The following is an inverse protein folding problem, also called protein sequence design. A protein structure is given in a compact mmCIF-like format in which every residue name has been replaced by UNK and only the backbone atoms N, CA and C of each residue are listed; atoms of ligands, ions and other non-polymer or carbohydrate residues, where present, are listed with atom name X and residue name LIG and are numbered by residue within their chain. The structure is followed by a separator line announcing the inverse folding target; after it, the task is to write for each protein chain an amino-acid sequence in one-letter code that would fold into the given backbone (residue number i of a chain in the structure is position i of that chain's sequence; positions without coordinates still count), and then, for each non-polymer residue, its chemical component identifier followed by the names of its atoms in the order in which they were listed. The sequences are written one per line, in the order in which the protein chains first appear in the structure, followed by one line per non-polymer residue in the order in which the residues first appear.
data_IF_974293984858
#
_entry.id   IF_974293984858
#
_cell.length_a   1.000
_cell.length_b   1.000
_cell.length_c   1.000
_cell.angle_alpha   90.00
_cell.angle_beta   90.00
_cell.angle_gamma   90.00
#
_symmetry.space_group_name_H-M   'P 1'
#
loop_
_entity.id
_entity.type
_entity.pdbx_description
1 polymer ?
#
# COMPACT_ATOMS: atom_id res chain seq x y z
N UNK A 1 -28.71 5.62 -13.28
CA UNK A 1 -27.55 6.87 -13.11
C UNK A 1 -26.69 5.91 -12.76
N UNK A 2 -25.68 5.83 -13.68
CA UNK A 2 -24.25 4.70 -12.86
C UNK A 2 -23.14 5.94 -12.97
N UNK A 3 -22.60 6.52 -12.12
CA UNK A 3 -21.82 7.51 -12.07
C UNK A 3 -20.45 6.44 -12.34
N UNK A 4 -19.91 6.37 -13.91
CA UNK A 4 -18.78 5.57 -13.82
C UNK A 4 -17.56 7.04 -13.44
N UNK A 5 -17.43 6.83 -12.38
CA UNK A 5 -15.89 7.36 -11.45
C UNK A 5 -14.80 6.48 -12.08
N UNK A 6 -13.78 6.84 -12.90
CA UNK A 6 -12.80 6.18 -13.54
C UNK A 6 -12.24 5.96 -11.98
N UNK A 7 -11.71 4.76 -11.82
CA UNK A 7 -10.78 4.29 -10.41
C UNK A 7 -9.95 4.98 -10.39
N UNK A 8 -9.58 5.47 -8.93
CA UNK A 8 -8.18 6.75 -8.76
C UNK A 8 -6.97 5.32 -8.86
N UNK A 9 -5.74 6.31 -8.92
CA UNK A 9 -4.46 5.31 -9.21
C UNK A 9 -3.96 4.72 -8.22
N UNK A 10 -4.78 4.98 -6.92
CA UNK A 10 -4.23 3.75 -6.04
C UNK A 10 -5.35 2.51 -6.57
N UNK A 11 -6.91 2.65 -6.95
CA UNK A 11 -7.48 1.63 -7.15
C UNK A 11 -6.89 0.98 -8.33
N UNK A 12 -6.39 1.81 -9.47
CA UNK A 12 -5.91 1.45 -10.69
C UNK A 12 -4.62 0.26 -10.24
N UNK A 13 -4.11 -0.11 -9.06
CA UNK A 13 -2.34 -0.61 -9.00
C UNK A 13 -2.97 -1.68 -7.52
N UNK A 14 -4.38 -1.77 -7.37
CA UNK A 14 -5.07 -2.77 -6.29
C UNK A 14 -4.71 -4.07 -6.48
N UNK A 15 -4.18 -4.87 -5.83
CA UNK A 15 -3.94 -6.48 -5.97
C UNK A 15 -5.12 -7.37 -5.00
N UNK A 16 -5.24 -8.36 -5.73
CA UNK A 16 -6.15 -9.51 -4.53
C UNK A 16 -4.93 -10.49 -4.20
N UNK A 17 -4.98 -11.63 -3.18
CA UNK A 17 -4.26 -12.77 -2.60
C UNK A 17 -4.91 -13.74 -3.42
N UNK A 18 -4.84 -14.97 -2.98
CA UNK A 18 -5.85 -16.04 -2.95
C UNK A 18 -6.30 -16.24 -1.98
N UNK A 19 -6.72 -15.38 -1.41
CA UNK A 19 -7.42 -15.13 -0.07
C UNK A 19 -8.76 -14.16 -0.35
N UNK A 20 -8.36 -13.43 -1.29
CA UNK A 20 -9.27 -12.06 -1.61
C UNK A 20 -8.60 -11.16 -1.13
N UNK A 21 -7.67 -11.32 -0.25
CA UNK A 21 -7.41 -9.97 0.82
C UNK A 21 -6.64 -9.14 -0.13
N UNK A 22 -7.14 -7.81 -0.35
CA UNK A 22 -6.57 -6.59 -0.96
C UNK A 22 -5.43 -6.22 -0.69
N UNK A 23 -4.49 -5.72 -1.47
CA UNK A 23 -3.34 -5.40 -1.28
C UNK A 23 -2.17 -4.60 -1.99
N UNK A 24 -0.95 -3.70 -1.92
CA UNK A 24 -0.91 -2.66 -2.69
C UNK A 24 0.75 -3.81 -2.74
N UNK A 25 1.30 -3.24 -4.04
CA UNK A 25 2.85 -3.45 -3.89
C UNK A 25 3.24 -2.32 -3.51
N UNK A 26 4.46 -2.35 -2.72
CA UNK A 26 5.22 -1.31 -1.97
C UNK A 26 5.66 -0.70 -3.05
N UNK A 27 6.10 -1.33 -4.30
CA UNK A 27 7.10 -0.60 -5.98
C UNK A 27 6.03 0.23 -6.72
N UNK A 28 4.90 -0.61 -6.44
CA UNK A 28 3.39 0.50 -7.52
C UNK A 28 3.16 1.35 -6.25
N UNK A 29 3.23 1.42 -4.94
CA UNK A 29 2.71 2.73 -4.24
C UNK A 29 4.25 3.43 -4.59
N UNK A 30 5.19 3.49 -4.61
CA UNK A 30 6.35 4.36 -4.68
C UNK A 30 6.31 5.15 -6.54
N UNK A 31 5.80 4.62 -7.34
CA UNK A 31 5.92 5.14 -8.50
C UNK A 31 4.76 6.13 -8.58
N UNK A 32 3.80 5.59 -7.78
CA UNK A 32 2.02 6.53 -7.68
C UNK A 32 2.33 7.72 -6.98
N UNK A 33 3.39 7.65 -6.00
CA UNK A 33 3.46 8.53 -4.96
C UNK A 33 4.81 9.11 -5.97
N UNK A 34 5.05 9.42 -6.83
CA UNK A 34 6.14 9.84 -7.58
C UNK A 34 7.65 10.03 -6.98
N UNK A 35 7.94 8.71 -6.63
CA UNK A 35 9.19 8.44 -5.73
C UNK A 35 10.22 8.08 -6.73
N UNK A 36 11.16 9.24 -7.23
CA UNK A 36 12.35 8.37 -8.34
C UNK A 36 13.07 7.25 -7.90
N UNK A 37 13.30 7.45 -6.61
CA UNK A 37 14.32 6.19 -5.58
C UNK A 37 13.56 5.32 -4.94
N UNK A 38 13.29 4.25 -4.92
CA UNK A 38 13.00 3.48 -3.98
C UNK A 38 13.11 3.48 -2.44
N UNK A 39 14.65 4.00 -2.42
CA UNK A 39 15.27 3.82 -0.88
C UNK A 39 14.78 4.80 0.06
N UNK A 40 14.24 6.04 -0.76
CA UNK A 40 13.30 7.49 -0.25
C UNK A 40 12.50 7.27 -0.10
N UNK A 41 11.59 6.09 0.04
CA UNK A 41 10.32 5.21 0.42
C UNK A 41 10.13 4.34 1.06
N UNK A 42 11.17 4.05 1.34
CA UNK A 42 11.71 3.22 2.69
C UNK A 42 11.23 3.24 4.20
N UNK A 43 11.76 4.89 4.41
CA UNK A 43 10.87 5.37 5.69
C UNK A 43 9.40 5.60 5.87
N UNK A 44 9.00 6.28 4.76
CA UNK A 44 7.09 6.01 4.16
C UNK A 44 6.80 4.43 4.82
N UNK A 45 7.49 3.64 4.38
CA UNK A 45 6.63 2.31 4.71
C UNK A 45 7.11 1.55 6.32
N UNK A 46 7.99 2.81 6.75
CA UNK A 46 8.50 2.24 8.08
C UNK A 46 7.30 2.97 8.91
N UNK A 47 6.87 4.53 8.66
CA UNK A 47 5.91 5.19 9.09
C UNK A 47 4.71 4.23 9.33
N UNK A 48 3.82 4.02 8.17
CA UNK A 48 3.01 3.39 7.95
C UNK A 48 3.39 2.18 8.66
N UNK A 49 3.71 1.53 8.82
CA UNK A 49 4.05 0.53 9.70
C UNK A 49 3.60 0.05 11.10
N UNK A 50 4.42 1.60 11.69
CA UNK A 50 4.40 2.39 13.35
C UNK A 50 2.89 3.23 13.21
N UNK A 51 2.35 3.69 12.02
CA UNK A 51 0.87 3.96 12.58
C UNK A 51 -0.31 2.90 12.94
N UNK A 52 -0.08 1.82 12.00
CA UNK A 52 -0.78 0.58 12.08
C UNK A 52 -0.86 0.14 13.89
N UNK A 53 0.78 0.27 14.22
CA UNK A 53 0.95 -0.44 15.22
C UNK A 53 0.43 0.50 16.34
N UNK A 54 0.46 1.40 16.07
CA UNK A 54 -0.06 2.61 17.10
C UNK A 54 -1.53 2.66 17.29
N UNK A 55 -2.40 2.49 15.88
CA UNK A 55 -3.88 2.72 15.86
C UNK A 55 -4.01 0.36 16.93
N UNK A 56 -3.47 0.32 17.47
CA UNK A 56 -4.15 -0.87 17.97
C UNK A 56 -4.15 -2.47 16.82
N UNK A 57 -4.11 -1.96 15.45
CA UNK A 57 -3.84 -2.99 14.86
C UNK A 57 -2.37 -3.75 14.26
N UNK A 58 -2.73 -5.04 14.93
CA UNK A 58 -1.68 -6.14 14.85
C UNK A 58 -0.25 -6.22 13.92
N UNK A 59 0.61 -5.60 13.22
CA UNK A 59 1.58 -5.69 12.42
C UNK A 59 2.21 -7.51 12.97
N UNK A 60 1.95 -8.05 11.51
CA UNK A 60 2.20 -9.36 11.52
C UNK A 60 3.62 -9.60 11.29
N UNK A 61 4.61 -10.03 11.82
CA UNK A 61 6.23 -10.28 11.31
C UNK A 61 6.14 -11.46 10.25
N UNK A 62 6.61 -11.05 9.30
CA UNK A 62 6.94 -11.68 8.54
C UNK A 62 8.28 -12.56 8.54
N UNK A 63 8.93 -13.50 9.09
CA UNK A 63 9.84 -14.66 9.34
C UNK A 63 11.20 -14.33 8.69
N UNK A 64 11.73 -14.22 9.58
CA UNK A 64 13.99 -14.37 9.30
C UNK A 64 13.91 -15.39 7.99
#
# INVERSE_FOLDING_TARGET
MTSHQAPSLFEQIRKSDDNGNEYWSARDLAKVLEYTEYRNFKPVIKKAKEACRMSGQLVEKGAD
#
